data_IF_360260436893
#
_entry.id   IF_360260436893
#
_cell.length_a   1.000
_cell.length_b   1.000
_cell.length_c   1.000
_cell.angle_alpha   90.00
_cell.angle_beta   90.00
_cell.angle_gamma   90.00
#
_symmetry.space_group_name_H-M   'P 1'
#
loop_
_entity.id
_entity.type
_entity.pdbx_description
1 polymer ?
#
# COMPACT_ATOMS: atom_id res chain seq x y z
N UNK A 1 -24.58 -35.26 13.18
CA UNK A 1 -24.29 -33.57 13.72
C UNK A 1 -23.18 -33.18 14.15
N UNK A 2 -21.90 -32.95 13.52
CA UNK A 2 -21.58 -31.64 14.05
C UNK A 2 -21.13 -30.19 13.45
N UNK A 3 -21.86 -29.26 13.50
CA UNK A 3 -21.63 -27.81 12.55
C UNK A 3 -20.14 -27.02 13.39
N UNK A 4 -19.53 -27.14 12.56
CA UNK A 4 -18.55 -26.52 13.37
C UNK A 4 -17.12 -26.19 11.89
N UNK A 5 -17.42 -25.69 10.88
CA UNK A 5 -16.86 -25.49 9.61
C UNK A 5 -16.60 -24.40 8.56
N UNK A 6 -17.88 -23.44 8.84
CA UNK A 6 -18.16 -22.48 7.63
C UNK A 6 -17.16 -20.65 8.14
N UNK A 7 -16.99 -20.64 9.59
CA UNK A 7 -15.97 -19.28 10.02
C UNK A 7 -14.85 -19.14 9.83
N UNK A 8 -14.35 -20.42 10.37
CA UNK A 8 -12.81 -20.48 9.69
C UNK A 8 -12.57 -20.28 8.38
N UNK A 9 -13.16 -20.91 7.00
CA UNK A 9 -12.58 -20.66 6.09
C UNK A 9 -12.90 -18.77 5.50
N UNK A 10 -14.29 -18.47 6.31
CA UNK A 10 -14.35 -16.92 5.57
C UNK A 10 -13.56 -15.96 6.53
N UNK A 11 -13.26 -16.28 7.56
CA UNK A 11 -12.32 -15.48 8.65
C UNK A 11 -10.81 -15.60 7.73
N UNK A 12 -10.45 -17.08 7.46
CA UNK A 12 -9.20 -16.85 6.75
C UNK A 12 -8.95 -16.19 5.62
N UNK A 13 -9.92 -16.56 4.64
CA UNK A 13 -10.18 -15.66 3.61
C UNK A 13 -10.08 -13.98 3.47
N UNK A 14 -11.01 -13.55 4.52
CA UNK A 14 -10.85 -12.26 5.10
C UNK A 14 -9.52 -11.62 5.38
N UNK A 15 -8.89 -12.64 6.15
CA UNK A 15 -7.37 -12.25 7.16
C UNK A 15 -6.41 -11.98 5.56
N UNK A 16 -6.47 -13.14 5.05
CA UNK A 16 -4.83 -13.72 3.98
C UNK A 16 -5.63 -12.56 3.41
N UNK A 17 -6.45 -12.10 2.04
CA UNK A 17 -6.93 -11.52 1.39
C UNK A 17 -6.23 -10.19 1.92
N UNK A 18 -6.88 -9.31 3.14
CA UNK A 18 -6.72 -8.04 3.77
C UNK A 18 -5.63 -8.00 3.66
N UNK A 19 -4.36 -9.27 4.26
CA UNK A 19 -3.13 -8.48 4.82
C UNK A 19 -2.04 -8.79 3.26
N UNK A 20 -2.47 -9.49 2.16
CA UNK A 20 -2.19 -9.06 0.88
C UNK A 20 -2.24 -8.07 -0.03
N UNK A 21 -3.20 -7.38 0.44
CA UNK A 21 -3.87 -6.21 0.06
C UNK A 21 -3.27 -4.70 0.50
N UNK A 22 -2.99 -4.88 1.50
CA UNK A 22 -2.52 -3.84 2.46
C UNK A 22 -1.07 -3.96 2.95
N UNK A 23 0.10 -4.98 2.68
CA UNK A 23 1.21 -5.52 2.75
C UNK A 23 1.66 -4.84 1.40
N UNK A 24 1.07 -4.07 0.55
CA UNK A 24 1.89 -3.60 -0.65
C UNK A 24 2.03 -1.88 -0.09
N UNK A 25 4.16 -1.78 -0.46
CA UNK A 25 4.19 -0.71 -0.61
C UNK A 25 3.57 0.41 -1.17
N UNK A 26 3.08 -0.23 -2.50
CA UNK A 26 2.13 1.00 -3.46
C UNK A 26 0.96 1.35 -2.67
N UNK A 27 0.72 0.90 -1.76
CA UNK A 27 -1.11 1.44 -1.32
C UNK A 27 -0.61 2.75 -0.49
N UNK A 28 0.88 2.64 -0.34
CA UNK A 28 1.66 3.89 0.93
C UNK A 28 2.03 4.58 -0.03
N UNK A 29 2.84 4.45 -0.68
CA UNK A 29 3.33 5.48 -1.91
C UNK A 29 2.21 5.78 -2.87
N UNK A 30 1.24 5.20 -3.69
CA UNK A 30 0.60 5.94 -4.32
C UNK A 30 -0.43 6.43 -3.49
N UNK A 31 -1.05 6.47 -2.32
CA UNK A 31 -1.78 7.10 -1.50
C UNK A 31 -1.11 8.33 -1.13
N UNK A 32 -0.16 8.59 -0.76
CA UNK A 32 0.88 9.81 -0.43
C UNK A 32 0.98 10.57 -1.85
N UNK A 33 1.07 9.38 -3.06
CA UNK A 33 1.72 10.15 -4.31
C UNK A 33 -0.31 11.38 -4.84
N UNK A 34 -1.11 10.33 -4.60
CA UNK A 34 -2.21 10.82 -4.86
C UNK A 34 -3.10 12.26 -3.97
N UNK A 35 -2.65 12.08 -2.69
CA UNK A 35 -3.06 12.69 -1.76
C UNK A 35 -2.13 14.14 -1.82
N UNK A 36 -0.77 14.19 -1.99
CA UNK A 36 0.16 15.35 -2.43
C UNK A 36 0.11 15.53 -3.86
N UNK A 37 0.08 15.39 -4.90
CA UNK A 37 0.20 15.53 -6.09
C UNK A 37 -0.94 15.43 -6.95
N UNK A 38 -1.72 14.92 -6.57
CA UNK A 38 -3.54 14.46 -7.45
C UNK A 38 -3.32 13.62 -8.56
N UNK A 39 -1.81 12.98 -8.59
CA UNK A 39 -1.76 11.93 -9.41
C UNK A 39 -2.26 10.18 -8.97
N UNK A 40 -3.45 10.28 -9.58
CA UNK A 40 -3.67 8.73 -9.14
C UNK A 40 -3.67 7.85 -9.84
N UNK A 41 -2.46 7.88 -10.98
CA UNK A 41 -2.46 6.54 -11.58
C UNK A 41 -2.02 5.58 -11.14
N UNK A 42 -1.08 5.77 -10.08
CA UNK A 42 -0.69 4.91 -9.39
C UNK A 42 -2.01 3.28 -8.68
N UNK A 43 -3.05 4.82 -7.83
CA UNK A 43 -4.35 3.96 -7.65
C UNK A 43 -5.10 3.44 -8.47
N UNK A 44 -4.88 3.76 -9.66
CA UNK A 44 -5.66 2.99 -10.79
C UNK A 44 -5.24 1.72 -10.89
N UNK A 45 -3.82 1.93 -11.10
CA UNK A 45 -3.37 0.68 -12.02
C UNK A 45 -3.21 -0.85 -10.69
N UNK A 46 -3.11 -0.20 -9.39
CA UNK A 46 -3.41 -0.79 -8.39
C UNK A 46 -4.98 -1.16 -8.19
N UNK A 47 -5.71 -0.79 -8.47
CA UNK A 47 -7.28 -0.91 -8.12
C UNK A 47 -7.40 -2.31 -9.17
N UNK A 48 -7.22 -2.02 -10.20
CA UNK A 48 -7.17 -3.00 -11.52
C UNK A 48 -6.58 -4.09 -10.83
N UNK A 49 -5.37 -4.25 -10.42
CA UNK A 49 -4.41 -5.82 -10.00
C UNK A 49 -5.18 -6.15 -8.57
N UNK A 50 -5.57 -5.40 -7.76
CA UNK A 50 -6.35 -5.63 -7.03
C UNK A 50 -8.36 -6.24 -7.19
N UNK A 51 -8.37 -5.55 -7.96
CA UNK A 51 -9.55 -6.09 -8.70
C UNK A 51 -9.63 -7.67 -9.04
N UNK A 52 -8.64 -7.77 -9.83
CA UNK A 52 -8.17 -9.22 -10.51
C UNK A 52 -7.90 -9.66 -9.39
N UNK A 53 -7.14 -9.92 -9.04
CA UNK A 53 -6.64 -10.26 -7.12
C UNK A 53 -7.73 -10.95 -6.55
N UNK A 54 -9.28 -9.96 -6.17
CA UNK A 54 -10.53 -10.36 -5.45
C UNK A 54 -11.17 -11.26 -6.25
N UNK A 55 -11.36 -11.38 -7.78
CA UNK A 55 -11.98 -12.53 -8.23
C UNK A 55 -11.41 -13.74 -7.90
N UNK A 56 -9.68 -13.62 -8.27
CA UNK A 56 -9.42 -14.87 -7.76
C UNK A 56 -9.34 -15.70 -6.35
N UNK A 57 -9.28 -14.88 -5.50
CA UNK A 57 -9.25 -15.25 -3.52
C UNK A 57 -11.02 -15.11 -4.09
N UNK A 58 -11.83 -14.56 -4.21
CA UNK A 58 -13.22 -14.63 -4.17
C UNK A 58 -13.63 -16.66 -4.63
N UNK A 59 -12.58 -16.71 -6.00
CA UNK A 59 -12.60 -18.53 -6.40
C UNK A 59 -12.22 -19.52 -5.25
N UNK A 60 -11.24 -19.02 -4.44
CA UNK A 60 -10.42 -20.00 -3.80
C UNK A 60 -11.08 -20.10 -2.19
N UNK A 61 -11.21 -18.56 -1.53
CA UNK A 61 -11.81 -18.81 -0.60
C UNK A 61 -13.03 -18.15 0.04
N UNK A 62 -13.73 -17.87 -1.39
CA UNK A 62 -15.80 -17.47 -1.23
C UNK A 62 -15.58 -15.97 -0.59
N UNK A 63 -16.86 -15.87 -0.26
CA UNK A 63 -17.77 -14.55 0.16
C UNK A 63 -16.62 -13.74 0.98
N UNK A 64 -15.80 -14.30 2.23
CA UNK A 64 -15.06 -13.56 2.98
C UNK A 64 -13.97 -12.32 2.09
N UNK A 65 -13.85 -12.31 1.25
CA UNK A 65 -13.12 -11.73 0.15
C UNK A 65 -13.84 -10.00 -0.07
N UNK A 66 -15.20 -10.36 0.08
CA UNK A 66 -15.79 -8.66 0.05
C UNK A 66 -15.61 -7.85 1.17
N UNK A 67 -15.68 -8.69 1.79
CA UNK A 67 -15.01 -8.14 3.26
C UNK A 67 -13.91 -7.07 3.68
N UNK A 68 -12.68 -7.60 2.99
CA UNK A 68 -11.42 -7.21 3.07
C UNK A 68 -11.42 -5.51 1.89
N UNK A 69 -12.50 -5.45 1.49
CA UNK A 69 -12.43 -4.05 0.11
C UNK A 69 -12.75 -3.33 1.55
N UNK A 70 -13.15 -3.35 2.51
CA UNK A 70 -13.26 -2.51 3.90
C UNK A 70 -12.40 -2.12 4.48
N UNK A 71 -11.05 -2.90 5.17
CA UNK A 71 -10.07 -2.95 4.70
C UNK A 71 -9.06 -2.15 4.78
N UNK A 72 -9.07 -2.54 2.84
CA UNK A 72 -8.23 -1.67 1.97
C UNK A 72 -9.08 0.23 1.98
N UNK A 73 -10.11 -0.08 1.95
CA UNK A 73 -10.96 1.30 2.26
C UNK A 73 -9.99 2.45 3.24
N UNK A 74 -10.35 1.66 4.50
CA UNK A 74 -10.07 2.68 5.89
C UNK A 74 -8.68 2.77 5.71
N UNK A 75 -7.49 1.25 5.57
CA UNK A 75 -6.31 1.64 5.53
C UNK A 75 -5.38 2.60 4.60
N UNK A 76 -5.51 2.55 3.18
CA UNK A 76 -5.32 3.62 1.49
C UNK A 76 -6.36 4.67 2.12
N UNK A 77 -7.62 4.91 2.37
CA UNK A 77 -8.28 5.98 2.89
C UNK A 77 -7.74 6.67 3.55
N UNK A 78 -7.39 6.37 4.77
CA UNK A 78 -6.84 6.99 5.96
C UNK A 78 -5.25 7.68 5.73
N UNK A 79 -4.37 7.16 4.90
CA UNK A 79 -3.17 7.20 4.19
C UNK A 79 -3.47 8.74 2.96
N UNK A 80 -4.27 8.10 2.73
CA UNK A 80 -4.31 9.59 1.48
C UNK A 80 -4.80 10.66 2.02
N UNK A 81 -6.20 10.66 2.71
CA UNK A 81 -6.43 11.90 3.54
C UNK A 81 -5.16 12.42 4.39
N UNK A 82 -5.07 11.91 5.09
CA UNK A 82 -3.51 11.90 5.64
C UNK A 82 -1.78 12.95 4.82
N UNK A 83 -1.87 12.49 3.95
CA UNK A 83 -1.07 12.80 2.38
C UNK A 83 -1.61 14.50 2.77
N UNK A 84 -2.88 14.49 2.24
CA UNK A 84 -3.41 15.83 1.56
C UNK A 84 -3.84 16.51 2.67
N UNK A 85 -3.38 16.68 4.17
CA UNK A 85 -2.62 17.34 5.02
C UNK A 85 -1.16 18.35 5.21
N UNK A 86 -0.56 16.82 4.65
CA UNK A 86 0.93 17.08 4.59
C UNK A 86 1.16 17.69 3.14
N UNK A 87 0.40 17.70 2.06
CA UNK A 87 0.47 18.43 0.95
C UNK A 87 1.30 19.96 0.79
N UNK A 88 0.93 20.80 1.73
CA UNK A 88 1.26 22.15 1.86
C UNK A 88 2.81 21.92 2.80
N UNK A 89 3.03 21.12 3.83
CA UNK A 89 4.42 20.81 4.43
C UNK A 89 5.40 20.12 3.31
N UNK A 90 5.78 19.38 2.71
CA UNK A 90 6.57 19.01 1.58
C UNK A 90 6.94 19.47 0.62
N UNK A 91 6.05 20.41 -0.29
CA UNK A 91 6.74 21.42 -1.21
C UNK A 91 7.18 20.46 -2.52
N UNK A 92 7.65 20.95 -3.56
CA UNK A 92 7.38 19.89 -4.76
C UNK A 92 9.23 19.14 -4.31
N UNK A 93 9.80 19.50 -3.63
CA UNK A 93 11.25 18.66 -3.48
C UNK A 93 11.09 17.52 -2.71
N UNK A 94 10.19 17.67 -1.42
CA UNK A 94 9.80 16.89 -0.87
C UNK A 94 8.60 15.43 -1.46
N UNK A 95 8.22 16.11 -2.34
CA UNK A 95 7.09 14.88 -3.24
C UNK A 95 8.13 13.87 -4.56
N UNK A 96 8.79 14.75 -4.62
CA UNK A 96 9.87 13.92 -5.91
C UNK A 96 10.94 13.37 -5.09
N UNK A 97 11.13 13.42 -3.60
CA UNK A 97 11.89 12.46 -2.66
C UNK A 97 11.10 10.91 -2.32
N UNK A 98 9.71 11.04 -1.81
CA UNK A 98 8.63 10.60 -1.84
C UNK A 98 8.43 9.44 -3.34
N UNK A 99 8.15 10.28 -4.34
CA UNK A 99 8.57 9.51 -5.46
C UNK A 99 9.20 8.72 -6.19
N UNK A 100 10.92 8.92 -5.74
CA UNK A 100 12.19 8.24 -5.97
C UNK A 100 12.38 6.83 -4.72
N UNK A 101 12.14 7.68 -3.80
CA UNK A 101 12.04 6.57 -3.24
C UNK A 101 10.78 5.74 -3.06
N UNK A 102 9.71 5.64 -3.24
CA UNK A 102 8.41 4.75 -3.87
C UNK A 102 8.99 3.87 -4.66
N UNK A 103 9.42 4.54 -5.74
CA UNK A 103 10.11 3.34 -6.94
C UNK A 103 11.20 2.63 -6.72
N UNK A 104 12.13 3.30 -5.69
CA UNK A 104 13.12 2.32 -5.65
C UNK A 104 12.59 0.95 -4.36
N UNK A 105 11.54 1.38 -3.28
CA UNK A 105 10.93 0.07 -3.07
C UNK A 105 10.37 -1.15 -4.15
N UNK A 106 9.58 -0.25 -4.88
CA UNK A 106 8.75 -1.23 -5.91
C UNK A 106 9.90 -1.77 -6.35
N UNK A 107 11.29 -1.28 -6.84
CA UNK A 107 12.24 -2.42 -7.39
C UNK A 107 12.59 -3.54 -6.47
N UNK A 108 12.79 -2.90 -5.38
CA UNK A 108 13.42 -3.81 -4.34
C UNK A 108 12.32 -5.18 -4.14
N UNK A 109 11.22 -4.73 -3.96
CA UNK A 109 9.57 -5.65 -4.24
C UNK A 109 9.79 -6.76 -5.38
N UNK A 110 9.99 -6.47 -6.48
CA UNK A 110 10.18 -7.05 -7.99
C UNK A 110 11.40 -7.90 -7.55
N UNK A 111 12.63 -7.69 -6.91
CA UNK A 111 13.73 -8.32 -6.93
C UNK A 111 13.42 -9.49 -5.85
N UNK A 112 12.98 -9.16 -4.80
CA UNK A 112 12.32 -10.20 -3.18
C UNK A 112 11.09 -11.31 -4.06
N UNK A 113 10.20 -10.80 -5.14
CA UNK A 113 9.59 -12.25 -5.78
C UNK A 113 10.12 -12.95 -6.88
N UNK A 114 11.70 -12.61 -7.59
CA UNK A 114 12.29 -13.11 -7.80
C UNK A 114 13.08 -13.89 -7.53
N UNK A 115 12.95 -13.89 -5.44
CA UNK A 115 13.52 -14.69 -5.34
C UNK A 115 15.62 -14.22 -5.12
N UNK A 116 15.95 -13.55 -5.84
CA UNK A 116 17.34 -13.09 -5.84
C UNK A 116 17.64 -12.54 -4.68
N UNK A 117 17.28 -12.09 -3.52
CA UNK A 117 17.46 -10.88 -3.03
C UNK A 117 16.03 -11.42 -1.52
N UNK A 118 16.13 -11.78 -0.64
CA UNK A 118 15.14 -11.76 0.45
C UNK A 118 15.03 -10.39 1.03
N UNK A 119 15.11 -9.34 0.70
CA UNK A 119 14.74 -8.03 0.85
C UNK A 119 13.58 -7.99 2.45
N UNK A 120 13.75 -7.38 3.35
CA UNK A 120 12.83 -7.37 4.57
C UNK A 120 12.18 -6.14 3.95
N UNK A 121 11.13 -6.03 2.94
CA UNK A 121 10.64 -5.15 2.29
C UNK A 121 10.02 -4.22 3.10
N UNK A 122 9.63 -4.79 4.62
CA UNK A 122 8.85 -3.83 5.13
C UNK A 122 9.66 -2.87 5.95
N UNK A 123 11.03 -3.51 6.07
CA UNK A 123 11.87 -2.36 6.97
C UNK A 123 12.24 -1.75 6.14
N UNK A 124 11.40 -1.41 4.70
CA UNK A 124 12.38 0.12 3.88
C UNK A 124 10.87 0.95 4.53
N UNK A 125 9.52 0.36 4.45
CA UNK A 125 8.65 1.50 4.58
C UNK A 125 8.89 2.31 5.47
N UNK A 126 9.60 2.17 6.92
CA UNK A 126 9.83 3.74 7.67
C UNK A 126 10.90 4.89 6.33
N UNK A 127 11.55 4.48 5.55
CA UNK A 127 12.29 5.06 4.69
C UNK A 127 11.57 6.20 4.17
N UNK A 128 10.27 5.66 3.73
CA UNK A 128 9.51 6.41 3.17
C UNK A 128 8.93 7.72 3.32
N UNK A 129 8.27 7.43 5.18
CA UNK A 129 8.17 8.76 5.92
C UNK A 129 9.69 9.59 6.87
N UNK A 130 10.74 9.20 6.18
CA UNK A 130 12.01 9.74 6.80
C UNK A 130 12.44 10.41 5.32
N UNK A 131 12.37 10.33 4.29
CA UNK A 131 12.80 10.83 3.01
C UNK A 131 12.27 12.42 3.09
N UNK A 132 11.24 12.55 2.95
CA UNK A 132 10.22 13.80 3.14
C UNK A 132 10.82 14.80 4.25
N UNK A 133 10.87 14.09 5.74
CA UNK A 133 11.05 14.95 6.85
C UNK A 133 12.75 15.40 6.53
N UNK A 134 13.49 14.46 6.09
CA UNK A 134 15.21 14.73 5.37
C UNK A 134 14.80 16.12 4.52
N UNK A 135 14.18 16.41 3.42
CA UNK A 135 14.04 17.03 2.38
C UNK A 135 13.93 18.31 3.15
N UNK A 136 12.77 18.70 4.14
CA UNK A 136 12.41 19.75 5.04
C UNK A 136 13.09 20.11 5.86
N UNK A 137 14.20 19.34 6.31
CA UNK A 137 15.21 19.34 7.42
C UNK A 137 16.15 20.80 6.29
N UNK A 138 16.26 20.06 4.91
CA UNK A 138 17.32 20.93 4.25
C UNK A 138 16.92 22.11 3.74
N UNK A 139 15.95 21.52 3.12
CA UNK A 139 14.71 23.38 2.68
C UNK A 139 14.96 24.33 3.59
N UNK A 140 14.79 23.81 4.90
CA UNK A 140 15.00 25.06 6.09
C UNK A 140 16.36 25.64 6.69
N UNK A 141 17.19 25.20 5.96
CA UNK A 141 19.07 24.68 6.19
C UNK A 141 19.45 25.62 5.40
N UNK A 142 19.05 25.61 4.20
CA UNK A 142 19.35 26.30 2.90
C UNK A 142 18.72 27.70 2.61
#
# INVERSE_FOLDING_TARGET
>A
CDKKGTDNSFANGFLNSSLLFCSGAMSIVGSIQAGTIGDFNLIYTKSVMDGFMAIVFAAIYGKGVFLSALTILVYQGFFTLTSSYLSPILGEAGINAIASVGGFILILIALSLLDIKKSKTSNFLPSLLIAPIITLLYNKLV
#
